data_IF_188243265363
#
_entry.id   IF_188243265363
#
_cell.length_a   1.000
_cell.length_b   1.000
_cell.length_c   1.000
_cell.angle_alpha   90.00
_cell.angle_beta   90.00
_cell.angle_gamma   90.00
#
_symmetry.space_group_name_H-M   'P 1'
#
loop_
_entity.id
_entity.type
_entity.pdbx_description
1 polymer ?
#
# COMPACT_ATOMS: atom_id res chain seq x y z
N UNK A 1 -16.08 2.99 12.21
CA UNK A 1 -15.24 3.98 12.57
C UNK A 1 -14.81 4.20 11.39
N UNK A 2 -15.10 5.57 10.36
CA UNK A 2 -14.87 6.39 9.42
C UNK A 2 -13.02 6.05 9.14
N UNK A 3 -12.52 4.70 8.53
CA UNK A 3 -10.90 5.23 7.92
C UNK A 3 -11.10 6.33 6.76
N UNK A 4 -10.32 7.16 7.22
CA UNK A 4 -10.10 8.58 6.12
C UNK A 4 -8.33 7.79 5.30
N UNK A 5 -8.61 8.02 4.00
CA UNK A 5 -7.58 8.40 3.42
C UNK A 5 -6.64 9.17 3.35
N UNK A 6 -5.70 9.08 3.86
CA UNK A 6 -5.10 10.71 3.96
C UNK A 6 -3.59 10.09 2.68
N UNK A 7 -3.76 10.62 1.45
CA UNK A 7 -2.44 10.56 0.45
C UNK A 7 -1.13 11.12 0.67
N UNK A 8 -1.33 12.13 1.51
CA UNK A 8 -0.17 12.77 2.11
C UNK A 8 0.28 12.70 3.77
N UNK A 9 -0.31 11.22 3.62
CA UNK A 9 0.42 10.49 5.06
C UNK A 9 1.77 9.67 4.69
N UNK A 10 2.77 9.94 4.95
CA UNK A 10 4.11 9.07 4.76
C UNK A 10 4.15 8.07 4.37
N UNK A 11 3.83 7.12 4.83
CA UNK A 11 3.16 5.99 4.83
C UNK A 11 2.74 5.43 3.85
N UNK A 12 2.26 6.29 2.93
CA UNK A 12 1.28 5.59 1.66
C UNK A 12 3.03 6.46 0.21
N UNK A 13 3.46 7.02 0.71
CA UNK A 13 4.69 7.23 0.03
C UNK A 13 5.39 6.09 0.20
N UNK A 14 5.66 5.67 0.74
CA UNK A 14 7.17 4.56 1.68
C UNK A 14 6.07 3.27 0.96
N UNK A 15 5.18 2.86 0.93
CA UNK A 15 4.61 1.68 0.89
C UNK A 15 4.21 1.37 -0.85
N UNK A 16 4.11 2.62 -1.48
CA UNK A 16 4.11 2.81 -3.09
C UNK A 16 5.46 2.65 -3.60
N UNK A 17 6.25 3.01 -2.87
CA UNK A 17 7.95 3.32 -3.62
C UNK A 17 8.77 1.90 -3.28
N UNK A 18 8.72 1.25 -1.69
CA UNK A 18 9.30 0.04 -1.51
C UNK A 18 8.36 -1.33 -2.29
N UNK A 19 6.74 -1.13 -3.19
CA UNK A 19 6.56 -1.82 -3.90
C UNK A 19 7.11 -2.14 -5.86
N UNK A 20 7.54 -0.82 -6.08
CA UNK A 20 8.41 -0.76 -6.70
C UNK A 20 9.63 -1.18 -6.65
N UNK A 21 10.28 -0.74 -6.19
CA UNK A 21 11.27 -1.31 -5.81
C UNK A 21 11.56 -2.71 -5.62
N UNK A 22 10.45 -3.69 -5.11
CA UNK A 22 10.17 -4.80 -4.85
C UNK A 22 10.20 -5.68 -6.35
N UNK A 23 9.61 -4.61 -7.29
CA UNK A 23 9.44 -5.43 -8.78
C UNK A 23 10.92 -5.45 -9.58
N UNK A 24 11.49 -4.05 -9.44
CA UNK A 24 12.76 -3.73 -10.22
C UNK A 24 14.20 -4.51 -9.41
N UNK A 25 13.81 -5.20 -8.11
CA UNK A 25 14.58 -5.83 -7.41
C UNK A 25 14.56 -7.37 -8.27
N UNK A 26 13.11 -7.64 -8.76
CA UNK A 26 13.07 -8.93 -8.95
C UNK A 26 12.12 -10.10 -8.05
N UNK A 27 11.97 -9.58 -7.06
CA UNK A 27 11.34 -10.46 -5.77
C UNK A 27 10.01 -10.33 -6.08
N UNK A 28 9.31 -10.11 -7.03
CA UNK A 28 7.97 -10.35 -7.46
C UNK A 28 7.94 -10.52 -8.55
N UNK A 29 6.89 -11.33 -9.21
CA UNK A 29 6.33 -11.15 -10.25
C UNK A 29 4.89 -10.77 -10.80
N UNK A 30 4.49 -9.73 -12.06
CA UNK A 30 3.58 -9.22 -12.30
C UNK A 30 2.11 -8.44 -11.07
N UNK A 31 1.61 -9.37 -10.51
CA UNK A 31 0.73 -8.58 -9.32
C UNK A 31 1.14 -9.81 -8.08
N UNK A 32 1.98 -10.56 -8.22
CA UNK A 32 2.20 -11.46 -7.09
C UNK A 32 2.94 -10.53 -6.10
N UNK A 33 2.64 -10.90 -4.49
CA UNK A 33 3.05 -10.06 -3.29
C UNK A 33 2.56 -9.22 -2.81
N UNK A 34 2.86 -8.51 -1.67
CA UNK A 34 1.60 -7.26 -0.66
C UNK A 34 2.60 -6.75 -0.48
N UNK A 35 2.79 -5.14 -0.36
CA UNK A 35 3.68 -3.93 0.82
C UNK A 35 2.59 -3.38 1.27
N UNK A 36 2.44 -3.73 3.31
CA UNK A 36 1.37 -2.60 3.44
C UNK A 36 2.73 -2.32 4.89
N UNK A 37 2.00 -1.06 5.32
CA UNK A 37 2.36 0.05 6.26
C UNK A 37 1.05 0.52 7.58
N UNK A 38 1.71 0.45 8.74
CA UNK A 38 0.84 1.04 9.39
C UNK A 38 1.01 2.54 10.10
N UNK A 39 -0.19 3.13 9.68
CA UNK A 39 -0.12 4.46 9.90
C UNK A 39 -0.33 4.90 11.19
N UNK A 40 -0.33 5.97 11.48
CA UNK A 40 0.06 6.92 13.18
C UNK A 40 -1.71 6.71 14.17
N UNK A 41 -2.54 6.49 13.08
CA UNK A 41 -3.68 6.69 13.75
C UNK A 41 -4.23 4.95 13.77
N UNK A 42 -3.34 3.94 13.68
CA UNK A 42 -3.15 2.43 13.95
C UNK A 42 -3.54 1.62 12.24
N UNK A 43 -4.40 2.61 12.07
CA UNK A 43 -4.76 1.71 10.34
C UNK A 43 -3.53 1.20 9.69
N UNK A 44 -3.87 0.54 8.77
CA UNK A 44 -3.28 -0.43 7.65
C UNK A 44 -3.49 -0.10 5.93
N UNK A 45 -2.06 0.49 5.81
CA UNK A 45 -2.66 1.06 4.56
C UNK A 45 -1.54 -0.04 3.28
N UNK A 46 -1.89 -0.24 2.39
CA UNK A 46 -1.22 -1.78 1.72
C UNK A 46 -1.60 -1.91 0.21
N UNK A 47 -1.09 -2.20 -0.51
CA UNK A 47 -1.19 -2.25 -2.10
C UNK A 47 -2.54 -2.84 -2.36
N UNK A 48 -3.07 -1.87 -3.87
CA UNK A 48 -4.36 -3.27 -3.81
C UNK A 48 -4.33 -4.23 -4.70
N UNK A 49 -4.86 -5.56 -4.73
CA UNK A 49 -4.68 -6.58 -5.11
C UNK A 49 -4.87 -6.36 -6.56
N UNK A 50 -4.34 -7.00 -7.52
CA UNK A 50 -4.25 -6.79 -9.07
C UNK A 50 -3.65 -5.67 -9.68
N UNK A 51 -3.03 -4.76 -9.04
CA UNK A 51 -2.50 -3.77 -9.51
C UNK A 51 -0.89 -4.11 -10.08
N UNK A 52 -0.69 -3.55 -11.28
CA UNK A 52 0.74 -3.93 -11.18
C UNK A 52 1.76 -2.84 -10.61
N UNK A 53 2.66 -3.48 -10.28
CA UNK A 53 3.41 -2.17 -9.17
C UNK A 53 4.19 -0.91 -9.88
N UNK A 54 4.30 -1.23 -11.30
CA UNK A 54 4.90 0.05 -11.56
C UNK A 54 3.60 1.05 -11.57
N UNK A 55 1.99 0.86 -11.06
CA UNK A 55 1.06 1.66 -11.91
C UNK A 55 0.70 1.83 -9.54
N UNK A 56 1.47 1.51 -9.47
CA UNK A 56 0.80 1.80 -7.39
C UNK A 56 1.58 3.13 -7.20
N UNK A 57 0.87 3.91 -6.43
CA UNK A 57 0.97 5.19 -6.02
C UNK A 57 0.24 5.58 -4.74
N UNK A 58 0.76 6.76 -4.26
CA UNK A 58 0.27 7.01 -2.75
C UNK A 58 -1.00 7.30 -2.83
N UNK A 59 -1.78 7.63 -3.83
CA UNK A 59 -3.11 7.60 -4.32
C UNK A 59 -3.88 6.77 -4.31
N UNK A 60 -3.65 5.35 -4.63
CA UNK A 60 -4.65 4.41 -4.88
C UNK A 60 -4.34 3.30 -3.85
N UNK A 61 -3.80 3.34 -2.54
CA UNK A 61 -3.90 2.45 -1.65
C UNK A 61 -4.92 1.99 -1.31
N UNK A 62 -4.92 0.74 -0.79
CA UNK A 62 -6.12 0.68 0.31
C UNK A 62 -5.66 1.05 1.43
N UNK A 63 -6.98 1.47 2.28
CA UNK A 63 -6.24 1.93 3.97
C UNK A 63 -7.52 0.99 4.90
N UNK A 64 -7.02 -0.29 5.66
CA UNK A 64 -7.77 -1.08 6.35
C UNK A 64 -8.08 -0.90 7.53
N UNK A 65 -8.53 -0.83 8.78
CA UNK A 65 -8.46 -1.86 10.35
C UNK A 65 -7.25 -2.83 9.88
N UNK A 66 -6.90 -3.07 11.77
CA UNK A 66 -6.33 -3.72 11.89
C UNK A 66 -7.12 -5.50 11.57
N UNK A 67 -8.60 -5.60 11.52
CA UNK A 67 -9.58 -6.86 11.27
C UNK A 67 -9.65 -6.73 10.09
N UNK A 68 -9.60 -5.50 8.83
CA UNK A 68 -9.14 -5.62 7.60
C UNK A 68 -10.39 -4.57 6.92
N UNK A 69 -11.36 -4.81 7.96
CA UNK A 69 -12.43 -3.58 7.39
C UNK A 69 -12.16 -2.34 6.91
N UNK A 70 -12.95 -1.55 6.15
CA UNK A 70 -12.52 -0.83 5.42
C UNK A 70 -13.54 0.92 5.93
#
# INVERSE_FOLDING_TARGET
MSIEVDPLDPVHQEVAEVSQQMEQAGLVVGTAGNVSGRRSDGSVCLTPSSTPYPDVTAGNLAVLSLDGEH
#
